data_IF_091752978220
#
_entry.id   IF_091752978220
#
_cell.length_a   1.000
_cell.length_b   1.000
_cell.length_c   1.000
_cell.angle_alpha   90.00
_cell.angle_beta   90.00
_cell.angle_gamma   90.00
#
_symmetry.space_group_name_H-M   'P 1'
#
loop_
_entity.id
_entity.type
_entity.pdbx_description
1 polymer ?
#
# COMPACT_ATOMS: atom_id res chain seq x y z
N UNK A 1 -17.52 -0.17 5.39
CA UNK A 1 -16.12 0.34 4.40
C UNK A 1 -15.16 0.69 5.66
N UNK A 2 -13.75 -0.18 4.87
CA UNK A 2 -12.66 0.45 5.68
C UNK A 2 -12.19 1.86 5.49
N UNK A 3 -12.16 2.34 6.75
CA UNK A 3 -11.64 3.79 6.21
C UNK A 3 -9.55 3.54 6.35
N UNK A 4 -9.71 4.44 4.78
CA UNK A 4 -7.75 4.69 4.82
C UNK A 4 -7.56 5.73 5.42
N UNK A 5 -6.50 5.83 6.27
CA UNK A 5 -5.78 6.37 7.10
C UNK A 5 -4.25 6.83 7.17
N UNK A 6 -3.72 7.61 7.00
CA UNK A 6 -2.47 8.40 7.03
C UNK A 6 -1.82 8.12 8.33
N UNK A 7 -0.82 6.78 7.90
CA UNK A 7 0.29 6.63 8.89
C UNK A 7 1.80 7.34 8.65
N UNK A 8 2.01 7.97 9.44
CA UNK A 8 3.68 8.64 9.65
C UNK A 8 4.58 7.63 10.39
N UNK A 9 5.61 6.90 9.35
CA UNK A 9 6.01 5.80 10.36
C UNK A 9 7.75 6.68 10.44
N UNK A 10 8.32 5.99 11.62
CA UNK A 10 9.88 6.95 11.44
C UNK A 10 10.41 6.67 10.37
N UNK A 11 10.45 5.66 9.87
CA UNK A 11 11.50 5.09 8.56
C UNK A 11 10.52 5.87 7.19
N UNK A 12 9.43 5.65 7.27
CA UNK A 12 8.52 5.36 5.55
C UNK A 12 8.20 7.14 5.42
N UNK A 13 7.95 7.46 6.25
CA UNK A 13 6.93 8.72 6.15
C UNK A 13 5.55 8.76 5.84
N UNK A 14 5.19 9.17 5.53
CA UNK A 14 3.03 8.71 4.94
C UNK A 14 2.91 7.75 4.31
N UNK A 15 2.32 7.18 4.85
CA UNK A 15 2.10 5.30 4.25
C UNK A 15 0.11 5.48 4.89
N UNK A 16 -0.12 5.05 3.41
CA UNK A 16 -1.92 5.39 3.62
C UNK A 16 -1.91 3.69 4.17
N UNK A 17 -2.57 3.45 5.25
CA UNK A 17 -3.25 2.36 6.14
C UNK A 17 -4.73 1.88 6.20
N UNK A 18 -4.87 0.95 6.44
CA UNK A 18 -6.59 0.54 6.20
C UNK A 18 -6.54 -0.43 7.38
N UNK A 19 -7.76 -0.54 8.10
CA UNK A 19 -7.57 -1.34 9.48
C UNK A 19 -8.88 -2.31 8.57
N UNK A 20 -8.44 -3.42 8.54
CA UNK A 20 -8.74 -4.47 8.15
C UNK A 20 -10.16 -4.97 9.41
N UNK A 21 -11.08 -4.83 9.60
CA UNK A 21 -12.18 -4.93 10.76
C UNK A 21 -12.00 -6.46 10.56
N UNK A 22 -12.62 -7.65 9.03
CA UNK A 22 -12.62 -8.94 9.05
C UNK A 22 -11.45 -9.69 9.94
N UNK A 23 -10.30 -9.25 9.72
CA UNK A 23 -9.02 -9.82 10.04
C UNK A 23 -8.80 -9.44 11.76
N UNK A 24 -8.88 -8.40 11.49
CA UNK A 24 -8.19 -7.17 12.60
C UNK A 24 -6.71 -6.74 12.87
N UNK A 25 -6.33 -7.10 11.45
CA UNK A 25 -5.14 -6.75 10.91
C UNK A 25 -4.64 -4.93 9.72
N UNK A 26 -3.72 -4.39 10.41
CA UNK A 26 -3.63 -3.03 9.50
C UNK A 26 -2.76 -3.54 8.33
N UNK A 27 -3.14 -3.32 7.25
CA UNK A 27 -3.06 -3.25 5.66
C UNK A 27 -2.30 -1.86 5.31
N UNK A 28 -1.06 -2.09 5.34
CA UNK A 28 -0.33 -0.75 4.60
C UNK A 28 -0.41 -0.76 3.03
N UNK A 29 -0.05 0.17 2.26
CA UNK A 29 -0.46 0.40 0.80
C UNK A 29 0.97 0.03 0.40
N UNK A 30 0.89 -0.89 -0.16
CA UNK A 30 1.98 -1.35 -1.09
C UNK A 30 3.11 -0.64 -1.62
N UNK A 31 2.35 0.04 -2.64
CA UNK A 31 2.77 1.31 -3.55
C UNK A 31 3.48 2.42 -2.57
N UNK A 32 3.50 2.91 -1.42
CA UNK A 32 3.79 3.85 -0.61
C UNK A 32 4.64 3.19 0.07
N UNK A 33 5.01 1.72 0.77
CA UNK A 33 6.15 1.10 1.36
C UNK A 33 6.99 1.49 0.56
N UNK A 34 6.72 0.27 -1.00
CA UNK A 34 7.96 0.34 -1.88
C UNK A 34 8.56 1.92 -2.08
N UNK A 35 7.41 2.61 -2.51
CA UNK A 35 8.48 4.03 -2.63
C UNK A 35 9.08 4.76 -1.77
N UNK A 36 8.84 4.40 -0.65
CA UNK A 36 9.53 4.88 0.69
C UNK A 36 11.07 4.22 0.88
N UNK A 37 11.04 2.44 0.27
CA UNK A 37 11.86 2.29 0.78
C UNK A 37 13.37 1.87 -0.46
N UNK A 38 12.68 2.71 -1.48
CA UNK A 38 13.42 3.28 -2.45
C UNK A 38 13.16 2.33 -3.60
N UNK A 39 12.26 1.44 -3.47
CA UNK A 39 12.04 0.16 -4.87
C UNK A 39 12.24 1.39 -6.21
N UNK A 40 12.48 1.07 -7.61
CA UNK A 40 11.95 1.67 -8.99
C UNK A 40 10.98 0.96 -9.30
N UNK A 41 10.27 -0.67 -9.29
CA UNK A 41 9.27 -1.40 -9.33
C UNK A 41 8.86 -1.70 -8.10
N UNK A 42 8.01 -1.00 -7.70
CA UNK A 42 7.20 -1.75 -6.47
C UNK A 42 6.10 -3.03 -6.27
N UNK A 43 5.64 -2.93 -7.88
CA UNK A 43 5.18 -4.21 -8.28
C UNK A 43 5.68 -5.45 -8.00
N UNK A 44 7.09 -5.43 -8.85
CA UNK A 44 8.07 -6.45 -9.09
C UNK A 44 8.52 -6.51 -7.68
N UNK A 45 8.68 -5.76 -6.91
CA UNK A 45 9.36 -6.05 -5.38
C UNK A 45 8.54 -6.56 -4.52
N UNK A 46 7.03 -6.42 -4.70
CA UNK A 46 5.80 -6.86 -4.01
C UNK A 46 5.99 -8.49 -4.78
N UNK A 47 5.82 -8.96 -5.86
CA UNK A 47 5.74 -10.14 -6.25
C UNK A 47 7.25 -11.32 -6.22
N UNK A 48 8.21 -10.45 -5.74
CA UNK A 48 9.21 -11.12 -5.57
C UNK A 48 9.85 -11.41 -4.26
N UNK A 49 9.43 -10.57 -3.18
CA UNK A 49 9.14 -10.32 -1.58
C UNK A 49 8.38 -10.44 -1.14
N UNK A 50 7.06 -10.50 -1.69
CA UNK A 50 5.75 -10.11 -0.24
C UNK A 50 5.06 -12.04 -0.57
N UNK A 51 5.32 -12.60 -0.13
CA UNK A 51 4.59 -13.68 0.02
C UNK A 51 2.84 -13.77 -0.61
N UNK A 52 2.26 -14.66 -1.03
CA UNK A 52 0.91 -14.16 -1.80
C UNK A 52 -0.29 -14.15 -0.49
N UNK A 53 -0.23 -14.49 0.55
CA UNK A 53 -0.94 -14.41 2.01
C UNK A 53 -0.64 -13.63 2.54
N UNK A 54 0.68 -12.60 2.81
CA UNK A 54 0.55 -11.09 2.96
C UNK A 54 -0.03 -10.12 2.09
N UNK A 55 -0.64 -10.51 0.47
CA UNK A 55 -1.70 -9.05 -0.22
C UNK A 55 -2.42 -9.64 0.11
N UNK A 56 -2.92 -8.24 0.21
CA UNK A 56 -4.76 -8.20 0.28
C UNK A 56 -5.34 -6.78 -0.83
N UNK A 57 -6.20 -7.29 -1.65
CA UNK A 57 -6.68 -6.35 -2.86
C UNK A 57 -7.67 -5.45 -2.50
N UNK A 58 -8.07 -4.31 -1.91
CA UNK A 58 -9.21 -3.50 -1.86
C UNK A 58 -9.08 -2.40 -3.09
N UNK A 59 -10.24 -2.35 -3.02
CA UNK A 59 -11.04 -1.35 -4.05
C UNK A 59 -11.11 0.34 -3.05
N UNK A 60 -10.59 1.01 -4.38
CA UNK A 60 -10.40 2.48 -3.34
C UNK A 60 -10.71 3.34 -4.65
N UNK A 61 -11.79 4.64 -3.79
CA UNK A 61 -12.53 5.69 -4.90
C UNK A 61 -11.40 6.32 -4.98
N UNK A 62 -11.23 7.19 -6.34
CA UNK A 62 -10.37 7.47 -6.71
C UNK A 62 -11.04 9.10 -7.48
N UNK A 63 -10.74 10.00 -7.32
CA UNK A 63 -11.04 11.42 -7.99
C UNK A 63 -10.69 11.69 -9.22
N UNK A 64 -11.33 11.10 -10.65
CA UNK A 64 -11.19 10.97 -11.63
C UNK A 64 -11.45 12.40 -12.48
N UNK A 65 -12.55 13.26 -11.90
CA UNK A 65 -12.43 14.51 -12.37
C UNK A 65 -13.86 15.33 -11.98
N UNK A 66 -14.49 15.87 -12.60
CA UNK A 66 -15.77 17.14 -12.11
C UNK A 66 -16.76 16.16 -13.36
N UNK A 67 -17.92 16.05 -12.24
CA UNK A 67 -19.15 15.61 -13.43
C UNK A 67 -19.59 17.04 -13.83
N UNK A 68 -20.79 17.09 -14.26
CA UNK A 68 -20.75 18.27 -15.38
C UNK A 68 -21.88 18.92 -13.84
N UNK A 69 -22.65 18.39 -13.02
CA UNK A 69 -22.88 19.14 -11.51
C UNK A 69 -21.93 19.61 -10.84
N UNK A 70 -20.90 19.92 -10.71
CA UNK A 70 -19.62 20.16 -10.10
C UNK A 70 -19.44 19.26 -9.11
N UNK A 71 -19.91 17.87 -8.87
CA UNK A 71 -19.31 17.14 -7.73
C UNK A 71 -18.17 16.33 -8.51
N UNK A 72 -17.59 15.90 -7.65
CA UNK A 72 -16.60 14.93 -8.26
C UNK A 72 -17.10 13.68 -8.24
N UNK A 73 -16.29 12.89 -9.58
CA UNK A 73 -16.00 11.96 -10.45
C UNK A 73 -15.32 10.89 -9.37
N UNK A 74 -15.84 9.91 -9.46
CA UNK A 74 -14.72 8.38 -8.52
C UNK A 74 -14.74 7.30 -9.53
N UNK A 75 -13.90 6.75 -9.53
CA UNK A 75 -13.40 5.44 -9.68
C UNK A 75 -12.83 4.61 -8.87
N UNK A 76 -13.55 3.68 -8.37
CA UNK A 76 -12.99 2.52 -8.08
C UNK A 76 -11.79 1.82 -8.59
N UNK A 77 -10.24 1.94 -8.17
CA UNK A 77 -8.99 1.33 -8.61
C UNK A 77 -8.75 0.17 -7.22
N UNK A 78 -8.18 -0.87 -7.85
CA UNK A 78 -8.40 -2.29 -7.23
C UNK A 78 -6.72 -1.78 -6.72
N UNK A 79 -6.50 -1.42 -5.54
CA UNK A 79 -5.27 -0.81 -4.84
C UNK A 79 -4.57 -2.09 -4.07
N UNK A 80 -3.25 -2.88 -4.23
CA UNK A 80 -2.75 -3.60 -3.57
C UNK A 80 -2.38 -3.17 -1.93
N UNK A 81 -2.64 -3.82 -0.87
CA UNK A 81 -2.32 -3.57 0.33
C UNK A 81 -1.02 -4.83 0.94
N UNK A 82 -0.09 -4.57 2.04
CA UNK A 82 0.14 -5.67 2.75
C UNK A 82 -0.20 -5.64 4.32
N UNK A 83 0.13 -6.82 5.00
CA UNK A 83 -0.27 -6.67 6.06
C UNK A 83 1.53 -6.82 6.71
N UNK A 84 1.56 -6.37 7.81
CA UNK A 84 3.11 -6.20 8.92
C UNK A 84 4.03 -7.26 8.34
N UNK A 85 3.78 -8.38 8.26
CA UNK A 85 4.95 -9.01 7.82
C UNK A 85 5.20 -8.95 6.10
N UNK A 86 4.90 -8.51 5.35
CA UNK A 86 5.14 -7.77 4.31
C UNK A 86 6.10 -7.08 4.45
N UNK A 87 4.97 -5.54 4.72
CA UNK A 87 6.18 -4.56 5.07
C UNK A 87 7.70 -4.87 5.65
N UNK A 88 7.81 -6.00 6.68
CA UNK A 88 9.12 -6.27 6.93
C UNK A 88 9.90 -7.21 6.00
N UNK A 89 9.04 -8.15 5.43
CA UNK A 89 9.69 -8.89 4.06
C UNK A 89 10.29 -7.61 3.10
N UNK A 90 9.91 -6.46 2.51
CA UNK A 90 10.33 -5.68 2.13
C UNK A 90 11.34 -4.99 2.46
N UNK A 91 11.21 -4.69 3.60
CA UNK A 91 12.45 -3.81 4.50
C UNK A 91 13.71 -4.52 4.43
N UNK A 92 13.51 -5.64 4.40
CA UNK A 92 14.69 -6.58 4.60
C UNK A 92 15.21 -6.70 3.08
N UNK A 93 14.29 -7.25 2.41
CA UNK A 93 14.91 -7.17 0.73
C UNK A 93 15.67 -5.85 0.57
N UNK A 94 15.08 -4.38 0.63
CA UNK A 94 16.25 -3.09 0.70
C UNK A 94 16.88 -2.99 1.28
N UNK A 95 17.50 -3.91 2.51
CA UNK A 95 18.91 -3.32 2.77
C UNK A 95 19.65 -4.18 2.41
N UNK A 96 19.02 -5.68 1.83
CA UNK A 96 20.11 -6.49 1.39
C UNK A 96 20.44 -5.91 -0.19
N UNK A 97 19.64 -5.37 -1.12
CA UNK A 97 19.93 -4.85 -2.10
C UNK A 97 20.89 -3.51 -1.97
N UNK A 98 20.69 -2.85 -0.72
CA UNK A 98 21.28 -1.65 -0.37
C UNK A 98 22.74 -2.01 -0.08
N UNK A 99 22.96 -3.03 0.18
CA UNK A 99 24.51 -4.04 0.90
C UNK A 99 25.76 -4.41 -0.26
N UNK A 100 25.26 -4.22 -1.03
CA UNK A 100 25.85 -4.97 -2.51
C UNK A 100 27.14 -3.99 -3.27
#
# INVERSE_FOLDING_TARGET
>A
MDAVKVFTHPVFGQVRVIDDNASGELLFCANDVTNALGYSNGRDAISRHVDIRDVAKHDMGVVTGKKADGTDAYQAVVTTFINESGVYSLIFSSKQERAK
#
